data_IF_930573736198
#
_entry.id   IF_930573736198
#
_cell.length_a   1.000
_cell.length_b   1.000
_cell.length_c   1.000
_cell.angle_alpha   90.00
_cell.angle_beta   90.00
_cell.angle_gamma   90.00
#
_symmetry.space_group_name_H-M   'P 1'
#
loop_
_entity.id
_entity.type
_entity.pdbx_description
1 polymer ?
#
# COMPACT_ATOMS: atom_id res chain seq x y z
N UNK A 1 -0.71 -13.06 -18.20
CA UNK A 1 -0.81 -12.02 -18.49
C UNK A 1 -1.28 -11.11 -16.68
N UNK A 2 -0.53 -10.50 -16.07
CA UNK A 2 -0.80 -9.78 -15.05
C UNK A 2 -2.14 -9.21 -14.94
N UNK A 3 -3.17 -9.27 -13.44
CA UNK A 3 -4.02 -8.87 -13.21
C UNK A 3 -3.65 -7.72 -12.33
N UNK A 4 -4.64 -6.69 -12.98
CA UNK A 4 -4.88 -5.43 -12.34
C UNK A 4 -5.23 -5.25 -11.01
N UNK A 5 -6.67 -6.08 -10.90
CA UNK A 5 -7.11 -6.27 -9.02
C UNK A 5 -7.60 -5.24 -8.65
N UNK A 6 -7.04 -3.98 -8.75
CA UNK A 6 -7.22 -2.86 -8.20
C UNK A 6 -7.99 -2.23 -9.22
N UNK A 7 -9.54 -1.93 -9.60
CA UNK A 7 -9.68 -1.24 -10.22
C UNK A 7 -11.03 -0.11 -10.03
N UNK A 8 -11.32 -0.07 -8.87
CA UNK A 8 -12.25 1.31 -8.08
C UNK A 8 -11.30 2.11 -7.42
N UNK A 9 -12.06 2.96 -6.73
CA UNK A 9 -11.92 4.15 -6.30
C UNK A 9 -11.86 3.18 -4.21
N UNK A 10 -11.15 3.41 -3.93
CA UNK A 10 -11.29 2.75 -2.20
C UNK A 10 -10.87 4.02 -1.36
N UNK A 11 -12.24 3.68 -0.32
CA UNK A 11 -11.98 4.81 0.69
C UNK A 11 -11.01 4.31 2.01
N UNK A 12 -10.26 4.93 2.76
CA UNK A 12 -9.54 4.58 3.38
C UNK A 12 -10.23 3.94 4.65
N UNK A 13 -11.63 4.11 4.92
CA UNK A 13 -12.64 3.99 5.77
C UNK A 13 -13.49 2.62 5.49
N UNK A 14 -13.33 2.59 4.51
CA UNK A 14 -13.70 0.56 3.64
C UNK A 14 -12.75 -0.23 4.14
N UNK A 15 -11.48 -0.15 4.03
CA UNK A 15 -10.00 -0.78 4.31
C UNK A 15 -10.66 -1.13 5.68
N UNK A 16 -10.05 0.09 6.75
CA UNK A 16 -10.20 0.05 7.71
C UNK A 16 -11.25 -1.32 8.74
N UNK A 17 -12.27 -0.49 7.77
CA UNK A 17 -13.81 -1.47 8.19
C UNK A 17 -13.29 -3.11 8.10
N UNK A 18 -12.79 -3.49 6.79
CA UNK A 18 -11.95 -4.78 6.49
C UNK A 18 -11.71 -5.71 7.20
N UNK A 19 -11.20 -4.61 7.95
CA UNK A 19 -10.17 -5.14 9.19
C UNK A 19 -11.02 -5.94 10.81
N UNK A 20 -11.60 -4.46 10.99
CA UNK A 20 -12.68 -5.21 11.87
C UNK A 20 -13.39 -5.91 11.92
N UNK A 21 -14.12 -6.61 10.45
CA UNK A 21 -14.72 -7.56 9.91
C UNK A 21 -13.95 -8.88 10.58
N UNK A 22 -13.25 -8.72 9.78
CA UNK A 22 -12.23 -10.08 9.71
C UNK A 22 -11.34 -10.30 11.17
N UNK A 23 -11.44 -9.59 12.32
CA UNK A 23 -10.85 -9.57 13.39
C UNK A 23 -12.23 -10.47 14.01
N UNK A 24 -13.84 -10.51 13.69
CA UNK A 24 -14.46 -11.32 13.93
C UNK A 24 -15.23 -12.44 13.53
N UNK A 25 -14.81 -12.34 12.38
CA UNK A 25 -14.97 -13.60 11.33
C UNK A 25 -14.00 -13.89 10.39
N UNK A 26 -14.74 -15.36 10.29
CA UNK A 26 -13.37 -16.30 9.61
C UNK A 26 -13.68 -16.74 7.88
N UNK A 27 -14.93 -16.95 8.04
CA UNK A 27 -15.78 -16.83 6.84
C UNK A 27 -16.13 -16.08 5.58
N UNK A 28 -15.44 -16.42 4.60
CA UNK A 28 -15.03 -15.47 3.14
C UNK A 28 -16.12 -15.13 2.37
N UNK A 29 -17.22 -15.96 3.07
CA UNK A 29 -18.57 -15.39 2.51
C UNK A 29 -19.61 -14.53 3.45
N UNK A 30 -19.19 -14.89 4.67
CA UNK A 30 -19.85 -13.69 5.68
C UNK A 30 -19.41 -12.80 5.46
N UNK A 31 -17.66 -12.58 5.32
CA UNK A 31 -16.92 -11.33 5.55
C UNK A 31 -17.73 -10.58 4.11
N UNK A 32 -17.38 -10.97 2.58
CA UNK A 32 -17.85 -10.72 1.95
C UNK A 32 -19.20 -9.50 1.84
N UNK A 33 -20.42 -10.77 2.49
CA UNK A 33 -21.50 -10.24 2.98
C UNK A 33 -21.90 -8.82 3.64
N UNK A 34 -20.80 -9.10 4.58
CA UNK A 34 -20.95 -7.87 5.63
C UNK A 34 -20.54 -6.64 4.73
N UNK A 35 -19.12 -6.39 4.38
CA UNK A 35 -18.97 -5.50 3.52
C UNK A 35 -20.04 -5.29 2.31
N UNK A 36 -20.18 -5.90 1.25
CA UNK A 36 -21.32 -5.62 0.30
C UNK A 36 -22.13 -5.12 1.03
N UNK A 37 -22.93 -5.08 2.10
CA UNK A 37 -24.02 -4.60 2.91
C UNK A 37 -23.68 -3.20 3.91
N UNK A 38 -22.23 -3.23 3.87
CA UNK A 38 -22.05 -1.92 4.66
C UNK A 38 -21.81 -0.93 3.27
N UNK A 39 -21.43 -1.04 2.73
CA UNK A 39 -21.19 -0.55 1.15
C UNK A 39 -22.41 -0.02 0.27
N UNK A 40 -23.26 -0.97 0.66
CA UNK A 40 -24.80 -0.43 0.22
C UNK A 40 -25.35 0.81 -0.30
N UNK A 41 -25.07 1.72 0.49
CA UNK A 41 -25.34 3.63 0.58
C UNK A 41 -24.25 4.13 0.11
N UNK A 42 -22.65 3.43 0.15
CA UNK A 42 -21.70 3.91 -0.14
C UNK A 42 -21.16 4.23 -2.01
N UNK A 43 -21.93 2.66 -2.22
CA UNK A 43 -21.88 2.68 -3.70
C UNK A 43 -23.11 1.65 -4.36
N UNK A 44 -23.48 2.87 -5.11
CA UNK A 44 -24.91 2.21 -5.54
C UNK A 44 -25.04 1.53 -6.00
N UNK A 45 -24.21 1.33 -7.74
CA UNK A 45 -24.03 0.52 -8.39
C UNK A 45 -23.74 -1.14 -7.35
N UNK A 46 -24.43 -1.96 -7.65
CA UNK A 46 -24.20 -3.73 -7.36
C UNK A 46 -23.03 -4.24 -8.04
N UNK A 47 -22.93 -4.04 -9.43
CA UNK A 47 -21.18 -4.13 -9.93
C UNK A 47 -20.22 -3.64 -9.70
N UNK A 48 -20.55 -2.79 -9.03
CA UNK A 48 -19.25 -1.39 -8.84
C UNK A 48 -18.78 -1.75 -7.41
N UNK A 49 -19.58 -2.12 -6.62
CA UNK A 49 -19.43 -2.72 -4.75
C UNK A 49 -19.04 -4.00 -5.08
N UNK A 50 -19.63 -4.62 -5.89
CA UNK A 50 -19.00 -6.08 -5.96
C UNK A 50 -17.37 -5.84 -6.31
N UNK A 51 -17.12 -4.97 -7.13
CA UNK A 51 -15.53 -5.11 -7.25
C UNK A 51 -14.73 -3.88 -6.24
N UNK A 52 -15.24 -3.04 -5.45
CA UNK A 52 -14.77 -2.66 -4.17
C UNK A 52 -14.84 -3.53 -2.99
N UNK A 53 -15.39 -4.75 -2.75
CA UNK A 53 -15.89 -6.08 -1.91
C UNK A 53 -14.31 -6.76 -2.39
N UNK A 54 -14.40 -7.01 -3.70
CA UNK A 54 -13.22 -7.92 -4.30
C UNK A 54 -11.74 -7.12 -3.98
N UNK A 55 -11.52 -5.68 -4.34
CA UNK A 55 -10.87 -5.10 -3.80
C UNK A 55 -10.46 -5.36 -2.09
N UNK A 56 -11.01 -4.84 -1.24
CA UNK A 56 -10.81 -4.78 0.32
C UNK A 56 -10.52 -6.36 0.62
N UNK A 57 -11.13 -7.50 -0.28
CA UNK A 57 -10.92 -8.92 0.68
C UNK A 57 -9.76 -9.41 -0.39
N UNK A 58 -9.32 -9.00 -1.22
CA UNK A 58 -8.06 -9.33 -2.01
C UNK A 58 -7.07 -8.53 -1.29
N UNK A 59 -6.97 -7.34 -0.26
CA UNK A 59 -6.37 -6.68 -0.09
C UNK A 59 -6.08 -7.38 2.07
N UNK A 60 -7.15 -8.31 2.46
CA UNK A 60 -7.06 -8.45 3.80
C UNK A 60 -7.46 -10.17 4.27
N UNK A 61 -7.89 -10.09 3.05
CA UNK A 61 -9.11 -11.77 3.23
C UNK A 61 -8.12 -13.14 2.40
N UNK A 62 -8.34 -12.75 1.58
CA UNK A 62 -8.09 -13.46 0.05
C UNK A 62 -6.38 -13.57 -0.19
N UNK A 63 -5.66 -13.29 1.06
CA UNK A 63 -4.33 -12.92 0.77
C UNK A 63 -3.42 -14.29 0.29
N UNK A 64 -2.69 -14.37 -0.65
CA UNK A 64 -1.49 -15.80 -0.43
C UNK A 64 -1.32 -16.18 0.50
N UNK A 65 -1.23 -17.96 1.07
CA UNK A 65 -0.78 -18.20 2.28
C UNK A 65 0.68 -17.74 2.87
N UNK A 66 1.34 -17.40 1.55
CA UNK A 66 2.37 -17.14 1.68
C UNK A 66 3.11 -15.95 2.58
N UNK A 67 1.81 -14.95 2.85
CA UNK A 67 1.81 -13.56 3.23
C UNK A 67 0.73 -14.20 4.46
N UNK A 68 0.47 -15.04 5.15
CA UNK A 68 -0.55 -15.31 6.20
C UNK A 68 0.37 -14.67 7.06
N UNK A 69 1.56 -15.15 7.84
CA UNK A 69 2.27 -14.41 8.69
C UNK A 69 2.63 -12.68 8.90
N UNK A 70 2.44 -12.28 7.81
CA UNK A 70 2.43 -11.03 7.68
C UNK A 70 1.12 -10.46 7.94
N UNK A 71 -0.05 -10.57 7.25
CA UNK A 71 -1.39 -10.59 7.64
C UNK A 71 -1.51 -10.46 9.40
N UNK A 72 -1.17 -11.40 10.02
CA UNK A 72 -1.30 -12.08 11.70
C UNK A 72 -0.48 -10.51 11.73
N UNK A 73 0.80 -10.49 11.50
CA UNK A 73 1.88 -8.99 12.29
C UNK A 73 0.82 -8.36 11.69
N UNK A 74 0.38 -7.59 10.86
CA UNK A 74 -0.08 -6.25 10.39
C UNK A 74 -1.27 -6.44 11.45
N UNK A 75 -2.52 -6.94 11.72
CA UNK A 75 -3.48 -6.96 11.89
C UNK A 75 -3.21 -6.77 14.07
N UNK A 76 -1.88 -7.47 14.58
CA UNK A 76 -1.22 -7.46 15.50
C UNK A 76 -0.70 -5.68 16.01
N UNK A 77 -0.32 -5.62 14.85
CA UNK A 77 0.05 -3.67 14.97
C UNK A 77 -0.84 -2.57 13.96
N UNK A 78 -2.24 -3.36 13.83
CA UNK A 78 -3.36 -2.31 13.31
C UNK A 78 -4.11 -2.00 14.45
N UNK A 79 -4.31 -2.96 15.86
CA UNK A 79 -4.67 -2.45 16.98
C UNK A 79 -4.59 -1.58 18.05
N UNK A 80 -3.16 -1.85 17.59
CA UNK A 80 -2.76 -0.50 18.54
C UNK A 80 -2.76 0.79 18.09
N UNK A 81 -2.40 0.81 16.79
CA UNK A 81 -1.93 1.72 15.53
C UNK A 81 -3.06 3.20 15.45
N UNK A 82 -2.21 4.48 15.26
CA UNK A 82 -2.98 5.53 15.25
C UNK A 82 -3.37 5.59 13.95
N UNK A 83 -4.40 6.40 13.33
CA UNK A 83 -4.70 6.81 12.29
C UNK A 83 -3.73 6.66 10.73
N UNK A 84 -2.72 7.52 11.23
CA UNK A 84 -1.45 7.40 9.99
C UNK A 84 -0.83 6.02 9.83
N UNK A 85 -0.39 5.65 11.15
CA UNK A 85 -0.11 4.25 10.97
C UNK A 85 -0.77 3.10 10.30
N UNK A 86 -2.33 3.17 10.79
CA UNK A 86 -3.04 2.17 9.85
C UNK A 86 -3.40 2.52 8.59
N UNK A 87 -2.84 3.88 8.42
CA UNK A 87 -2.55 4.12 6.39
C UNK A 87 -1.51 3.43 6.17
N UNK A 88 -0.08 3.22 6.75
CA UNK A 88 1.01 2.63 6.49
C UNK A 88 0.57 0.97 6.02
N UNK A 89 0.06 0.43 7.78
CA UNK A 89 -0.11 -0.69 7.36
C UNK A 89 -1.19 -1.18 6.27
N UNK A 90 -2.43 -0.68 5.87
CA UNK A 90 -2.83 -0.97 4.69
C UNK A 90 -2.40 -0.92 3.42
N UNK A 91 -1.29 0.95 3.34
CA UNK A 91 -0.69 0.89 2.50
C UNK A 91 0.20 -0.53 2.09
N UNK A 92 0.71 -0.95 2.89
CA UNK A 92 1.86 -2.03 2.99
C UNK A 92 1.09 -3.51 2.83
N UNK A 93 -0.56 -3.98 3.30
CA UNK A 93 -0.98 -4.55 2.32
C UNK A 93 -1.61 -4.87 1.56
N UNK A 94 -1.73 -3.37 0.78
CA UNK A 94 -1.68 -3.34 -0.75
C UNK A 94 -0.74 -3.50 -1.40
N UNK A 95 0.59 -3.22 -1.33
CA UNK A 95 1.74 -4.03 -1.92
C UNK A 95 1.82 -5.10 -1.84
N UNK A 96 1.64 -5.62 -1.27
CA UNK A 96 1.35 -7.74 -1.26
C UNK A 96 0.56 -8.15 -2.32
N UNK A 97 -0.99 -7.37 -2.03
CA UNK A 97 -1.93 -7.81 -2.76
C UNK A 97 -1.94 -7.07 -4.17
N UNK A 98 -1.51 -6.23 -4.71
CA UNK A 98 -1.63 -5.33 -5.93
C UNK A 98 -0.03 -5.44 -6.58
N UNK A 99 0.36 -5.81 -7.33
CA UNK A 99 1.77 -5.51 -8.02
C UNK A 99 1.34 -4.02 -8.98
N UNK A 100 0.44 -3.97 -9.37
CA UNK A 100 -0.06 -2.48 -10.00
C UNK A 100 0.02 -1.39 -8.85
N UNK A 101 -0.02 -1.40 -8.21
CA UNK A 101 -0.03 -0.58 -6.66
C UNK A 101 1.60 -0.42 -6.92
N UNK A 102 2.26 -0.95 -6.69
CA UNK A 102 3.88 -0.59 -6.36
C UNK A 102 4.35 -0.15 -7.56
N UNK A 103 3.50 -0.56 -8.59
CA UNK A 103 4.24 0.53 -9.71
C UNK A 103 4.04 1.80 -9.71
N UNK A 104 2.44 1.92 -9.40
CA UNK A 104 2.06 3.40 -9.29
C UNK A 104 3.12 4.22 -8.05
N UNK A 105 3.01 2.96 -7.07
CA UNK A 105 3.82 4.46 -6.01
C UNK A 105 5.50 4.87 -6.01
N UNK A 106 5.63 3.44 -6.95
CA UNK A 106 7.33 3.90 -7.06
C UNK A 106 7.47 5.19 -7.98
N UNK A 107 6.38 5.26 -9.44
CA UNK A 107 6.35 6.39 -10.08
C UNK A 107 5.92 7.29 -9.79
N UNK A 108 5.39 7.68 -8.60
CA UNK A 108 4.60 8.84 -8.15
C UNK A 108 5.76 9.26 -7.41
N UNK A 109 6.47 8.27 -6.78
CA UNK A 109 7.40 8.88 -5.36
C UNK A 109 8.36 9.61 -6.01
N UNK A 110 8.85 8.69 -7.21
CA UNK A 110 10.04 9.01 -8.09
C UNK A 110 9.68 10.99 -8.61
N UNK A 111 8.34 11.15 -9.39
CA UNK A 111 7.97 12.58 -9.74
C UNK A 111 7.99 13.25 -8.37
N UNK A 112 7.15 12.65 -7.28
CA UNK A 112 7.05 13.58 -6.15
C UNK A 112 8.96 13.99 -5.33
N UNK A 113 10.08 13.38 -5.91
CA UNK A 113 11.36 13.50 -5.40
C UNK A 113 11.31 14.67 -6.82
N UNK A 114 11.62 14.62 -7.44
CA UNK A 114 12.22 15.80 -8.23
C UNK A 114 11.16 16.61 -8.67
N UNK A 115 10.02 17.07 -8.27
CA UNK A 115 9.47 18.51 -8.32
C UNK A 115 7.66 18.15 -7.79
N UNK A 116 7.26 19.26 -6.92
CA UNK A 116 6.17 19.26 -6.68
C UNK A 116 4.99 18.66 -7.07
N UNK A 117 4.70 18.73 -8.02
CA UNK A 117 3.25 17.96 -8.38
C UNK A 117 4.00 16.92 -9.45
N UNK A 118 2.58 16.02 -10.21
CA UNK A 118 2.53 15.27 -11.29
C UNK A 118 1.14 15.43 -11.80
N UNK A 119 1.01 15.18 -13.29
CA UNK A 119 -0.01 15.03 -13.88
C UNK A 119 -0.50 13.13 -14.37
N UNK A 120 -1.84 13.08 -13.71
CA UNK A 120 -2.07 12.21 -14.15
C UNK A 120 -2.09 10.92 -15.18
N UNK A 121 -1.65 11.50 -16.46
CA UNK A 121 -1.48 11.28 -17.67
C UNK A 121 0.40 10.90 -17.47
N UNK A 122 1.00 11.35 -16.94
CA UNK A 122 2.40 11.17 -16.77
C UNK A 122 2.91 9.56 -16.15
N UNK A 123 2.03 9.39 -15.07
CA UNK A 123 2.12 8.32 -14.54
C UNK A 123 1.43 7.17 -14.94
N UNK A 124 0.49 7.22 -15.74
CA UNK A 124 -0.15 6.14 -16.76
C UNK A 124 0.45 5.77 -17.89
N UNK A 125 1.38 6.98 -19.03
CA UNK A 125 2.10 6.34 -19.76
C UNK A 125 3.13 5.56 -19.25
N UNK A 126 4.16 6.22 -18.09
CA UNK A 126 4.66 5.36 -17.29
C UNK A 126 4.35 3.88 -16.69
N UNK A 127 3.00 3.87 -16.49
CA UNK A 127 2.76 2.25 -16.02
C UNK A 127 2.03 1.42 -17.57
N UNK A 128 1.69 2.10 -18.91
CA UNK A 128 1.63 1.40 -20.16
C UNK A 128 2.55 0.88 -20.54
N UNK A 129 4.13 1.71 -20.30
CA UNK A 129 5.34 0.90 -20.45
C UNK A 129 5.77 -0.56 -19.83
N UNK A 130 5.04 -0.66 -18.55
CA UNK A 130 5.39 -1.87 -17.59
C UNK A 130 4.01 -2.92 -18.00
N UNK A 131 2.71 -2.17 -18.25
CA UNK A 131 1.29 -3.04 -17.80
C UNK A 131 0.79 -3.06 -19.10
N UNK A 132 1.29 -2.82 -20.47
CA UNK A 132 0.68 -2.56 -21.90
C UNK A 132 -0.53 -1.47 -21.74
N UNK A 133 -1.07 -0.59 -23.03
CA UNK A 133 -2.10 0.12 -23.30
C UNK A 133 -3.30 -0.25 -22.81
N UNK A 134 -3.32 -0.91 -21.72
CA UNK A 134 -5.10 -1.95 -21.92
C UNK A 134 -5.92 -0.46 -20.91
N UNK A 135 -6.84 -1.01 -21.88
CA UNK A 135 -8.39 -0.40 -20.95
C UNK A 135 -8.77 -0.43 -19.61
N UNK A 136 -8.02 -1.57 -19.13
CA UNK A 136 -8.55 -1.81 -17.80
C UNK A 136 -7.19 -0.89 -16.67
N UNK A 137 -6.09 -0.61 -17.28
CA UNK A 137 -5.09 0.01 -16.90
C UNK A 137 -5.51 1.61 -16.83
N UNK A 138 -5.70 2.07 -18.08
CA UNK A 138 -6.25 3.21 -18.56
C UNK A 138 -7.39 3.72 -17.25
N UNK A 139 -7.97 2.78 -16.66
CA UNK A 139 -9.54 2.98 -15.48
C UNK A 139 -9.00 3.10 -14.38
N UNK A 140 -7.70 2.11 -14.35
CA UNK A 140 -7.28 1.86 -12.49
C UNK A 140 -5.92 2.68 -12.02
N UNK A 141 -5.19 3.64 -13.23
CA UNK A 141 -4.33 4.65 -12.85
C UNK A 141 -4.82 5.41 -11.68
N UNK A 142 -5.66 6.04 -12.85
CA UNK A 142 -6.75 7.12 -11.85
C UNK A 142 -7.81 6.99 -10.23
N UNK A 143 -8.25 5.73 -10.49
CA UNK A 143 -8.46 5.42 -9.42
C UNK A 143 -7.70 5.04 -8.12
N UNK A 144 -7.19 4.31 -8.51
CA UNK A 144 -6.00 4.61 -7.42
C UNK A 144 -5.70 6.05 -7.47
N UNK A 145 -5.23 6.83 -7.86
CA UNK A 145 -4.56 7.66 -7.65
C UNK A 145 -5.31 8.72 -6.55
N UNK A 146 -6.95 8.73 -7.25
CA UNK A 146 -8.03 9.27 -6.49
C UNK A 146 -8.10 8.66 -5.11
N UNK A 147 -8.09 7.44 -5.14
CA UNK A 147 -8.08 6.88 -3.57
C UNK A 147 -6.71 7.39 -2.45
N UNK A 148 -5.43 7.39 -3.09
CA UNK A 148 -4.49 8.18 -2.44
C UNK A 148 -5.03 9.61 -2.16
N UNK A 149 -5.62 10.12 -2.87
CA UNK A 149 -6.21 11.44 -2.49
C UNK A 149 -7.10 11.83 -1.53
N UNK A 150 -8.32 10.87 -1.50
CA UNK A 150 -9.24 10.65 -0.59
C UNK A 150 -8.30 10.27 0.91
N UNK A 151 -7.64 9.69 0.99
CA UNK A 151 -6.74 8.57 2.01
C UNK A 151 -5.67 10.37 2.25
N UNK A 152 -5.86 11.74 1.84
CA UNK A 152 -4.44 12.58 1.67
C UNK A 152 -3.74 11.76 1.87
N UNK A 153 -2.71 10.89 0.98
CA UNK A 153 -1.42 10.83 0.67
C UNK A 153 -0.83 11.50 -0.46
N UNK A 154 -2.17 12.44 -0.73
CA UNK A 154 -1.46 13.38 -2.12
C UNK A 154 -2.72 14.02 -2.20
N UNK A 155 -2.29 15.41 -2.91
CA UNK A 155 -3.24 16.59 -2.87
C UNK A 155 -3.63 16.85 -4.46
N UNK A 156 -5.00 16.88 -4.32
CA UNK A 156 -5.49 17.67 -5.71
C UNK A 156 -5.05 19.08 -6.17
N UNK A 157 -4.37 19.22 -6.75
CA UNK A 157 -3.92 20.37 -7.40
C UNK A 157 -5.19 20.97 -8.21
N UNK A 158 -4.97 20.63 -9.00
CA UNK A 158 -6.59 20.95 -10.39
C UNK A 158 -6.71 19.65 -11.31
N UNK A 159 -7.84 19.95 -12.29
CA UNK A 159 -8.08 18.43 -12.71
C UNK A 159 -7.17 17.93 -13.44
N UNK A 160 -7.15 16.62 -13.40
CA UNK A 160 -5.37 15.64 -13.61
C UNK A 160 -4.29 15.84 -13.31
N UNK A 161 -3.98 16.53 -12.46
CA UNK A 161 -2.98 17.28 -11.79
C UNK A 161 -2.58 16.93 -10.15
N UNK A 162 -2.19 16.50 -9.60
CA UNK A 162 -1.95 16.12 -8.01
C UNK A 162 -0.34 16.70 -7.51
N UNK A 163 -0.61 16.91 -6.21
CA UNK A 163 0.41 17.39 -5.90
C UNK A 163 0.70 16.90 -4.67
N UNK A 164 2.25 17.11 -4.05
CA UNK A 164 2.84 16.40 -2.67
C UNK A 164 1.62 16.84 -1.50
N UNK A 165 1.72 16.12 -0.88
CA UNK A 165 0.77 16.15 0.40
C UNK A 165 1.89 16.62 1.73
N UNK A 166 1.32 17.22 2.45
CA UNK A 166 2.27 17.08 3.76
C UNK A 166 2.76 15.67 4.29
N UNK A 167 3.95 15.61 4.79
CA UNK A 167 4.87 14.20 5.59
C UNK A 167 3.97 13.63 6.42
N UNK A 168 3.35 12.42 6.32
CA UNK A 168 2.68 11.84 7.81
C UNK A 168 3.75 11.27 8.37
N UNK A 169 3.75 11.52 9.84
CA UNK A 169 4.65 10.96 10.46
C UNK A 169 4.50 9.46 11.34
N UNK A 170 5.17 8.52 11.29
CA UNK A 170 5.10 7.38 11.67
C UNK A 170 5.84 7.10 13.42
N UNK A 171 5.07 6.69 14.66
CA UNK A 171 5.90 7.16 15.57
C UNK A 171 6.09 5.52 15.81
N UNK A 172 5.30 4.49 15.48
CA UNK A 172 5.77 3.25 15.80
C UNK A 172 6.79 2.79 14.81
N UNK A 173 8.01 2.39 15.40
CA UNK A 173 9.28 1.60 14.36
C UNK A 173 8.93 0.32 14.12
N UNK A 174 7.64 -0.48 14.84
CA UNK A 174 7.82 -2.14 14.11
C UNK A 174 6.87 -1.83 12.93
N UNK A 175 5.82 -0.73 12.81
CA UNK A 175 5.11 -0.19 11.84
C UNK A 175 5.92 0.04 10.58
N UNK A 176 7.22 0.76 10.95
CA UNK A 176 7.89 1.25 9.93
C UNK A 176 8.97 -0.26 9.62
N UNK A 177 9.27 -0.90 10.36
CA UNK A 177 9.73 -2.12 9.83
C UNK A 177 9.01 -3.09 9.37
N UNK A 178 7.69 -3.39 9.54
CA UNK A 178 6.78 -4.55 8.95
C UNK A 178 6.35 -3.25 7.58
N UNK A 179 6.58 -2.04 7.41
CA UNK A 179 6.40 -1.72 5.83
C UNK A 179 7.71 -2.20 4.92
N UNK A 180 8.85 -1.76 5.70
CA UNK A 180 9.88 -2.51 5.03
C UNK A 180 10.19 -3.97 4.61
N UNK A 181 9.56 -4.79 5.10
CA UNK A 181 9.59 -6.18 5.02
C UNK A 181 8.44 -6.21 3.67
N UNK A 182 7.33 -5.86 4.10
CA UNK A 182 6.36 -5.84 2.77
C UNK A 182 6.67 -5.28 1.80
N UNK A 183 7.83 -3.64 1.64
CA UNK A 183 8.26 -3.15 0.60
C UNK A 183 9.23 -4.34 0.05
N UNK A 184 10.27 -5.06 0.64
CA UNK A 184 11.38 -6.02 0.44
C UNK A 184 10.74 -6.90 -0.22
N UNK A 185 9.18 -7.84 -0.44
CA UNK A 185 8.53 -9.01 -0.36
C UNK A 185 8.09 -8.92 -2.26
N UNK A 186 7.22 -7.42 -1.96
CA UNK A 186 6.79 -7.22 -3.06
C UNK A 186 7.43 -6.53 -4.02
N UNK A 187 8.63 -5.64 -4.07
CA UNK A 187 9.58 -4.91 -4.97
C UNK A 187 10.44 -6.25 -5.23
N UNK A 188 10.43 -7.69 -4.65
CA UNK A 188 11.47 -8.73 -4.68
C UNK A 188 12.66 -8.47 -4.83
N UNK A 189 13.04 -8.31 -3.24
CA UNK A 189 14.50 -7.42 -2.99
C UNK A 189 14.94 -8.52 -1.91
N UNK A 190 16.12 -9.09 -1.86
CA UNK A 190 16.23 -10.10 -0.94
C UNK A 190 17.28 -8.89 0.06
N UNK A 191 17.96 -7.83 -0.26
CA UNK A 191 18.39 -6.84 0.48
C UNK A 191 17.94 -5.45 0.09
N UNK A 192 18.37 -4.44 1.23
CA UNK A 192 17.53 -3.04 0.59
C UNK A 192 19.14 -2.74 1.44
N UNK A 193 20.14 -1.21 0.59
CA UNK A 193 21.03 -0.56 1.31
C UNK A 193 20.08 0.28 2.21
N UNK A 194 21.17 0.57 3.98
CA UNK A 194 20.83 0.77 4.36
C UNK A 194 20.35 2.82 4.92
N UNK A 195 21.19 3.40 3.97
CA UNK A 195 20.97 4.46 3.94
C UNK A 195 20.37 5.26 2.47
N UNK A 196 19.60 3.81 2.03
CA UNK A 196 18.24 4.29 1.23
C UNK A 196 16.82 3.76 2.12
N UNK A 197 16.78 3.39 3.05
CA UNK A 197 15.79 2.70 3.53
C UNK A 197 14.47 4.11 4.08
N UNK A 198 15.16 4.84 4.32
CA UNK A 198 14.22 6.16 5.07
C UNK A 198 14.07 6.72 3.73
N UNK A 199 14.49 6.41 2.53
CA UNK A 199 14.03 7.52 1.44
C UNK A 199 13.29 6.66 0.03
N UNK A 200 12.62 5.53 0.50
CA UNK A 200 12.17 4.57 -0.62
C UNK A 200 11.02 5.52 -1.32
N UNK A 201 11.19 5.54 -2.75
CA UNK A 201 10.21 6.14 -3.25
C UNK A 201 8.86 5.59 -2.90
N UNK A 202 8.58 4.30 -3.14
CA UNK A 202 7.22 3.86 -2.95
C UNK A 202 6.64 4.27 -0.93
N UNK A 203 7.40 4.90 -0.04
CA UNK A 203 7.38 5.46 1.39
C UNK A 203 6.80 6.43 1.43
N UNK A 204 6.48 7.52 0.00
CA UNK A 204 5.55 8.55 0.40
C UNK A 204 3.84 8.21 0.91
N UNK A 205 3.51 9.27 1.71
CA UNK A 205 3.70 10.43 1.93
C UNK A 205 4.57 10.27 3.30
N UNK A 206 5.03 8.84 3.81
CA UNK A 206 4.93 8.46 4.82
C UNK A 206 6.96 9.11 5.51
N UNK A 207 6.72 9.45 6.75
CA UNK A 207 8.17 10.32 6.89
C UNK A 207 8.71 8.75 7.94
N UNK A 208 10.18 7.81 7.53
CA UNK A 208 10.41 6.88 7.74
C UNK A 208 11.45 7.31 8.72
N UNK A 209 12.01 6.63 10.06
CA UNK A 209 12.64 6.91 11.12
C UNK A 209 13.67 5.96 11.68
N UNK A 210 13.81 4.89 10.50
CA UNK A 210 14.66 3.58 11.01
C UNK A 210 16.15 4.13 11.10
N UNK A 211 16.50 3.61 12.58
CA UNK A 211 17.88 3.23 12.82
C UNK A 211 18.53 1.80 12.80
N UNK A 212 19.83 1.68 12.47
CA UNK A 212 20.32 1.00 12.80
C UNK A 212 20.14 0.28 14.15
N UNK A 213 20.06 0.07 15.10
CA UNK A 213 19.21 -0.23 16.42
C UNK A 213 18.14 -1.06 16.21
N UNK A 214 17.26 -0.04 15.18
CA UNK A 214 16.21 -0.89 15.50
C UNK A 214 16.17 -2.00 14.28
N UNK A 215 16.81 -2.50 13.29
CA UNK A 215 16.88 -3.23 12.42
C UNK A 215 17.73 -4.39 13.31
N UNK A 216 18.57 -4.15 14.48
CA UNK A 216 19.20 -4.72 15.05
C UNK A 216 18.59 -5.62 16.18
N UNK A 217 17.32 -5.26 16.50
CA UNK A 217 16.30 -5.66 17.67
C UNK A 217 15.04 -6.08 16.25
N UNK A 218 15.25 -6.08 15.92
CA UNK A 218 13.69 -6.41 14.54
C UNK A 218 14.25 -8.25 14.36
N UNK A 219 12.82 -8.87 14.81
CA UNK A 219 12.80 -10.74 14.68
C UNK A 219 12.35 -10.72 12.76
N UNK A 220 12.20 -10.10 11.96
CA UNK A 220 12.00 -10.33 10.50
C UNK A 220 13.06 -9.37 9.89
N UNK A 221 14.13 -8.53 10.09
CA UNK A 221 15.47 -8.11 9.18
C UNK A 221 16.30 -7.94 10.15
N UNK A 222 17.58 -7.98 9.30
CA UNK A 222 18.76 -8.52 9.85
C UNK A 222 19.92 -7.31 9.10
N UNK A 223 20.99 -6.54 9.84
CA UNK A 223 21.95 -5.99 9.45
C UNK A 223 23.06 -6.57 8.85
N UNK A 224 23.55 -6.57 7.57
CA UNK A 224 24.81 -7.38 6.94
C UNK A 224 25.63 -6.35 6.92
N UNK A 225 26.65 -6.51 7.06
CA UNK A 225 27.74 -6.18 6.64
C UNK A 225 29.15 -6.34 5.40
N UNK A 226 28.36 -5.89 4.19
CA UNK A 226 29.00 -6.46 3.09
C UNK A 226 29.97 -5.11 2.30
N UNK A 227 31.37 -5.63 2.82
CA UNK A 227 32.41 -4.45 2.19
C UNK A 227 32.06 -3.15 3.12
N UNK A 228 31.73 -2.27 2.19
CA UNK A 228 31.48 -0.42 2.38
C UNK A 228 30.21 -0.42 2.68
N UNK A 229 29.51 -1.27 2.54
CA UNK A 229 28.01 -1.22 2.36
C UNK A 229 27.00 -2.09 3.54
N UNK A 230 26.46 -1.32 4.37
CA UNK A 230 25.17 -1.58 5.08
C UNK A 230 24.11 -2.00 4.37
N UNK A 231 23.79 -3.14 4.83
CA UNK A 231 22.67 -3.84 4.18
C UNK A 231 21.24 -4.44 4.82
N UNK A 232 20.30 -4.49 4.89
CA UNK A 232 19.43 -4.63 5.25
C UNK A 232 18.84 -6.01 4.63
N UNK A 233 18.53 -7.56 4.78
CA UNK A 233 18.39 -8.44 4.71
C UNK A 233 17.15 -9.23 5.39
N UNK A 234 16.40 -10.10 5.29
CA UNK A 234 15.27 -10.80 5.79
C UNK A 234 15.98 -11.54 7.04
N UNK A 235 15.54 -11.64 7.54
CA UNK A 235 16.20 -12.34 8.81
C UNK A 235 16.28 -14.38 8.83
#
# INVERSE_FOLDING_TARGET
MQKVGFDRMIEIEWLNKTVEIYNKESDIKIIKQELNDYLKDKVISDDNRKKCVNILTSTWVSMPDEFSNLRDKAIKLYNDANENERLLINWSMMMLAFPIFCDIIDTIGKLLYLQDDFAIKTVLNRIYDKWGERSTVKYAVPRIIYSMVQWKAIEKKKPGICQKANLIAIDNIDIELFFIECYMRSFKKDYINFYEVNKLNPSFPFRLSIRTIDILNSDSLNLYKANNNLLITFA
#
